data_IF_354372125067
#
_entry.id   IF_354372125067
#
_cell.length_a   1.000
_cell.length_b   1.000
_cell.length_c   1.000
_cell.angle_alpha   90.00
_cell.angle_beta   90.00
_cell.angle_gamma   90.00
#
_symmetry.space_group_name_H-M   'P 1'
#
loop_
_entity.id
_entity.type
_entity.pdbx_description
1 polymer ?
#
# COMPACT_ATOMS: atom_id res chain seq x y z
N UNK A 1 -35.45 -3.83 -33.90
CA UNK A 1 -35.55 -3.41 -32.26
C UNK A 1 -35.99 -4.74 -31.54
N UNK A 2 -35.58 -4.89 -30.49
CA UNK A 2 -34.62 -4.25 -29.49
C UNK A 2 -33.65 -5.05 -28.84
N UNK A 3 -32.28 -4.61 -29.14
CA UNK A 3 -31.17 -5.16 -28.65
C UNK A 3 -30.92 -4.62 -27.01
N UNK A 4 -31.62 -5.60 -25.97
CA UNK A 4 -31.10 -5.58 -24.31
C UNK A 4 -29.80 -5.79 -24.24
N UNK A 5 -29.05 -4.62 -24.01
CA UNK A 5 -27.80 -4.49 -23.67
C UNK A 5 -27.74 -4.86 -22.03
N UNK A 6 -27.95 -6.26 -21.69
CA UNK A 6 -27.45 -6.03 -20.07
C UNK A 6 -25.96 -6.36 -19.94
N UNK A 7 -25.16 -5.03 -19.72
CA UNK A 7 -23.71 -4.77 -19.11
C UNK A 7 -23.83 -5.82 -17.84
N UNK A 8 -22.57 -6.60 -17.60
CA UNK A 8 -22.41 -7.01 -16.36
C UNK A 8 -22.15 -5.87 -15.72
N UNK A 9 -22.96 -5.70 -15.07
CA UNK A 9 -23.17 -5.24 -13.46
C UNK A 9 -22.46 -7.03 -12.71
N UNK A 10 -21.17 -6.88 -12.85
CA UNK A 10 -20.58 -7.58 -11.73
C UNK A 10 -19.54 -6.78 -10.70
N UNK A 11 -20.54 -5.52 -9.94
CA UNK A 11 -20.22 -5.45 -8.48
C UNK A 11 -20.14 -6.64 -7.68
N UNK A 12 -18.41 -7.20 -7.94
CA UNK A 12 -18.59 -8.78 -7.22
C UNK A 12 -17.99 -7.71 -5.83
N UNK A 13 -18.93 -7.59 -5.00
CA UNK A 13 -19.02 -7.97 -3.75
C UNK A 13 -17.89 -8.79 -3.10
N UNK A 14 -16.69 -8.24 -3.21
CA UNK A 14 -15.28 -9.25 -3.11
C UNK A 14 -15.35 -8.86 -1.29
N UNK A 15 -16.19 -9.75 -0.88
CA UNK A 15 -16.58 -9.80 0.48
C UNK A 15 -15.81 -9.60 1.49
N UNK A 16 -15.12 -8.10 1.62
CA UNK A 16 -14.25 -8.17 2.48
C UNK A 16 -13.79 -8.45 3.99
N UNK A 17 -13.35 -9.80 3.48
CA UNK A 17 -12.38 -10.74 4.76
C UNK A 17 -11.86 -9.30 5.37
N UNK A 18 -13.07 -9.02 6.61
CA UNK A 18 -11.90 -8.10 7.87
C UNK A 18 -10.82 -8.59 8.03
N UNK A 19 -10.15 -7.83 7.61
CA UNK A 19 -8.68 -7.86 8.06
C UNK A 19 -8.10 -8.60 9.18
N UNK A 20 -6.83 -9.42 8.81
CA UNK A 20 -6.62 -10.27 9.96
C UNK A 20 -6.16 -8.76 11.33
N UNK A 21 -6.46 -8.57 12.23
CA UNK A 21 -6.49 -7.56 13.20
C UNK A 21 -5.09 -6.98 13.36
N UNK A 22 -4.18 -8.23 13.40
CA UNK A 22 -2.64 -7.73 13.59
C UNK A 22 -2.28 -7.24 11.99
N UNK A 23 -2.80 -7.11 10.79
CA UNK A 23 -2.37 -6.53 10.06
C UNK A 23 -3.00 -4.82 10.03
N UNK A 24 -3.79 -4.64 10.73
CA UNK A 24 -3.79 -3.19 11.25
C UNK A 24 -2.53 -2.42 12.06
N UNK A 25 -2.03 -3.04 12.57
CA UNK A 25 -0.52 -2.76 12.87
C UNK A 25 0.53 -1.78 12.21
N UNK A 26 0.12 -2.44 10.65
CA UNK A 26 0.91 -2.03 9.79
C UNK A 26 1.25 -0.57 9.30
N UNK A 27 0.26 0.57 10.17
CA UNK A 27 0.84 2.25 10.12
C UNK A 27 1.64 2.39 11.17
N UNK A 28 1.77 1.37 12.49
CA UNK A 28 2.57 1.86 13.57
C UNK A 28 3.88 1.21 13.10
N UNK A 29 3.67 0.03 12.49
CA UNK A 29 5.07 -0.74 11.60
C UNK A 29 5.83 0.25 11.20
N UNK A 30 5.44 0.76 10.05
CA UNK A 30 5.78 1.93 9.01
C UNK A 30 6.40 2.82 10.00
N UNK A 31 5.74 3.44 10.32
CA UNK A 31 6.25 4.73 11.36
C UNK A 31 7.40 4.46 11.73
N UNK A 32 7.58 3.09 12.36
CA UNK A 32 8.55 2.71 13.02
C UNK A 32 10.22 2.41 12.30
N UNK A 33 9.65 1.48 11.44
CA UNK A 33 10.99 0.50 10.84
C UNK A 33 10.93 1.49 9.42
N UNK A 34 10.02 2.30 8.43
CA UNK A 34 10.39 2.64 7.15
C UNK A 34 10.60 4.55 7.70
N UNK A 35 10.01 4.51 8.74
CA UNK A 35 10.25 6.46 8.63
C UNK A 35 11.26 6.73 9.95
N UNK A 36 11.72 6.00 10.99
CA UNK A 36 12.10 6.23 11.59
C UNK A 36 11.70 7.09 12.92
N UNK A 37 10.07 6.75 13.15
CA UNK A 37 9.68 7.85 14.21
C UNK A 37 9.44 6.85 15.38
N UNK A 38 9.83 7.34 16.62
CA UNK A 38 9.99 6.66 18.10
C UNK A 38 8.97 6.76 18.49
N UNK A 39 8.15 7.25 18.26
CA UNK A 39 5.89 7.13 18.40
C UNK A 39 5.46 7.48 17.17
N UNK A 40 4.18 7.15 17.49
CA UNK A 40 3.34 7.50 16.07
C UNK A 40 1.54 8.36 17.20
N UNK A 41 1.57 9.80 16.25
CA UNK A 41 0.70 10.43 17.17
C UNK A 41 -0.72 9.47 16.65
N UNK A 42 -1.76 9.44 17.32
CA UNK A 42 -3.47 8.62 17.01
C UNK A 42 -3.70 9.29 15.75
N UNK A 43 -3.66 10.97 15.45
CA UNK A 43 -3.98 12.05 14.47
C UNK A 43 -3.53 11.75 13.37
N UNK A 44 -2.14 10.92 13.45
CA UNK A 44 -1.73 10.89 12.01
C UNK A 44 -2.43 9.24 11.39
N UNK A 45 -3.04 8.57 12.01
CA UNK A 45 -3.98 7.25 11.65
C UNK A 45 -5.19 7.11 11.57
N UNK A 46 -5.32 7.59 12.04
CA UNK A 46 -7.07 7.47 12.51
C UNK A 46 -7.88 8.11 11.66
N UNK A 47 -7.20 9.55 10.76
CA UNK A 47 -8.38 9.69 9.54
C UNK A 47 -8.29 8.56 8.62
N UNK A 48 -7.40 7.59 8.33
CA UNK A 48 -7.06 6.87 7.11
C UNK A 48 -7.83 5.47 7.54
N UNK A 49 -7.71 5.03 9.11
CA UNK A 49 -8.59 3.65 9.61
C UNK A 49 -10.12 3.82 9.43
N UNK A 50 -10.18 5.54 9.59
CA UNK A 50 -11.98 5.96 9.23
C UNK A 50 -12.79 5.60 7.63
N UNK A 51 -11.51 5.83 6.94
CA UNK A 51 -12.17 5.51 5.54
C UNK A 51 -11.85 4.00 5.45
N UNK A 52 -11.06 3.59 5.90
CA UNK A 52 -11.35 1.74 5.62
C UNK A 52 -11.90 0.94 6.32
N UNK A 53 -12.25 1.85 7.26
CA UNK A 53 -13.13 0.72 8.51
C UNK A 53 -13.99 1.40 8.78
N UNK A 54 -15.43 2.11 8.32
CA UNK A 54 -16.53 2.80 8.73
C UNK A 54 -17.07 2.04 9.13
N UNK A 55 -17.71 2.87 10.61
CA UNK A 55 -17.94 2.18 12.07
C UNK A 55 -17.12 1.37 12.69
N UNK A 56 -16.03 1.19 12.46
CA UNK A 56 -14.96 0.45 13.63
C UNK A 56 -14.78 1.59 14.45
N UNK A 57 -14.13 1.71 15.47
CA UNK A 57 -13.97 1.87 16.64
C UNK A 57 -12.56 2.12 17.07
N UNK A 58 -11.70 3.28 16.54
CA UNK A 58 -10.01 3.41 16.43
C UNK A 58 -9.60 3.28 17.63
N UNK A 59 -10.69 3.87 19.13
CA UNK A 59 -9.91 4.04 20.30
C UNK A 59 -10.05 2.25 20.64
N UNK A 60 -10.92 1.84 20.38
CA UNK A 60 -11.11 0.17 20.76
C UNK A 60 -9.93 -0.38 20.26
N UNK A 61 -9.83 -0.13 18.63
CA UNK A 61 -8.78 -0.73 18.36
C UNK A 61 -7.01 -1.01 19.16
N UNK A 62 -7.06 0.34 19.31
CA UNK A 62 -6.12 0.40 20.16
C UNK A 62 -5.56 0.47 21.53
N UNK A 63 -6.92 0.16 22.18
CA UNK A 63 -6.92 -0.07 23.55
C UNK A 63 -6.86 -1.74 23.59
N UNK A 64 -7.47 -2.49 22.44
CA UNK A 64 -7.02 -3.94 22.42
C UNK A 64 -5.54 -3.90 22.32
N UNK A 65 -5.04 -3.21 21.28
CA UNK A 65 -3.63 -3.44 21.21
C UNK A 65 -2.83 -3.30 22.58
N UNK A 66 -2.80 -2.45 23.14
CA UNK A 66 -2.75 -2.13 24.43
C UNK A 66 -2.56 -3.74 25.18
N UNK A 67 -3.64 -3.79 25.33
CA UNK A 67 -3.90 -4.53 26.25
C UNK A 67 -3.01 -6.03 26.22
N UNK A 68 -3.02 -6.57 24.72
CA UNK A 68 -2.22 -7.62 23.82
C UNK A 68 -0.58 -7.13 24.12
N UNK A 69 -0.11 -6.03 24.74
CA UNK A 69 1.08 -5.36 24.60
C UNK A 69 1.63 -5.50 22.91
N UNK A 70 1.06 -5.16 22.20
CA UNK A 70 1.57 -4.80 20.85
C UNK A 70 1.79 -3.22 20.44
N UNK A 71 1.02 -2.33 21.22
CA UNK A 71 1.25 -0.62 21.80
C UNK A 71 1.34 -0.74 22.94
N UNK A 72 2.28 0.10 23.38
CA UNK A 72 2.67 0.89 24.89
C UNK A 72 2.10 2.21 24.17
N UNK A 73 1.42 3.13 25.39
CA UNK A 73 1.56 4.57 25.05
C UNK A 73 2.61 5.00 25.41
N UNK A 74 3.20 6.32 25.11
CA UNK A 74 4.02 7.39 25.04
C UNK A 74 3.82 8.34 25.99
N UNK A 75 2.50 8.90 26.13
CA UNK A 75 1.25 10.05 26.42
C UNK A 75 0.55 10.40 25.83
N UNK A 76 -0.20 11.55 25.90
CA UNK A 76 -1.67 11.55 25.18
C UNK A 76 -1.51 11.48 23.97
N UNK A 77 -2.44 10.21 23.21
CA UNK A 77 -2.67 10.11 21.91
C UNK A 77 -1.49 9.50 21.12
N UNK A 78 -0.55 9.06 21.70
CA UNK A 78 0.79 8.32 21.29
C UNK A 78 1.11 7.71 21.83
N UNK A 79 1.85 6.88 20.58
CA UNK A 79 1.63 4.94 20.98
C UNK A 79 3.08 4.38 20.16
N UNK A 80 3.82 3.76 21.01
CA UNK A 80 4.35 3.06 19.96
C UNK A 80 4.41 1.24 20.12
N UNK A 81 5.13 0.81 18.99
CA UNK A 81 5.44 -0.49 19.20
C UNK A 81 6.61 -1.13 20.09
N UNK A 82 6.17 -1.45 21.41
CA UNK A 82 7.08 -1.70 22.13
C UNK A 82 8.95 -2.68 21.52
N UNK A 83 9.96 -2.07 21.78
CA UNK A 83 11.13 -1.95 20.97
C UNK A 83 11.58 -3.34 20.65
N UNK A 84 11.64 -4.52 21.93
CA UNK A 84 11.51 -5.98 21.60
C UNK A 84 10.94 -6.32 21.02
N UNK A 85 9.59 -6.09 20.77
CA UNK A 85 8.63 -6.99 19.70
C UNK A 85 8.54 -5.97 18.28
N UNK A 86 9.51 -5.47 18.18
CA UNK A 86 9.38 -4.52 16.78
C UNK A 86 9.41 -5.67 15.58
N UNK A 87 10.53 -6.04 15.86
CA UNK A 87 10.81 -7.16 15.19
C UNK A 87 10.52 -8.12 14.61
N UNK A 88 10.06 -9.27 15.80
CA UNK A 88 8.75 -10.21 15.68
C UNK A 88 7.45 -9.92 15.09
N UNK A 89 6.69 -8.79 15.24
CA UNK A 89 5.73 -8.21 14.68
C UNK A 89 6.11 -7.94 13.38
N UNK A 90 7.08 -6.91 13.06
CA UNK A 90 7.64 -7.25 11.12
C UNK A 90 7.66 -8.03 10.73
N UNK A 91 8.06 -9.21 11.40
CA UNK A 91 8.07 -10.54 10.82
C UNK A 91 6.62 -11.46 10.80
N UNK A 92 6.14 -11.78 11.72
CA UNK A 92 4.87 -12.24 11.63
C UNK A 92 4.02 -11.23 10.82
N UNK A 93 3.65 -10.18 11.01
CA UNK A 93 2.59 -9.78 9.82
C UNK A 93 3.25 -9.34 8.46
N UNK A 94 4.27 -9.39 8.44
CA UNK A 94 5.12 -8.95 7.32
C UNK A 94 5.15 -10.50 6.39
N UNK A 95 4.67 -11.71 7.00
CA UNK A 95 4.95 -13.20 6.10
C UNK A 95 3.41 -13.40 6.09
N UNK A 96 2.36 -13.00 6.68
CA UNK A 96 0.81 -13.02 6.80
C UNK A 96 0.92 -12.43 5.65
N UNK A 97 1.04 -11.22 5.17
CA UNK A 97 0.50 -10.34 4.03
C UNK A 97 0.79 -10.79 2.71
N UNK A 98 2.58 -11.23 3.17
CA UNK A 98 2.92 -11.99 1.48
C UNK A 98 2.93 -13.14 1.21
N UNK A 99 1.98 -13.91 2.01
CA UNK A 99 1.59 -15.41 2.21
C UNK A 99 0.33 -15.63 1.39
N UNK A 100 -0.66 -13.90 2.45
CA UNK A 100 -2.15 -13.80 2.03
C UNK A 100 -2.09 -13.90 0.39
N UNK A 101 -3.96 -14.21 0.10
CA UNK A 101 -4.01 -14.09 -1.06
C UNK A 101 -3.90 -12.47 -1.57
N UNK A 102 -3.52 -12.29 -2.38
CA UNK A 102 -3.66 -10.98 -3.60
C UNK A 102 -4.73 -11.45 -4.87
N UNK A 103 -5.96 -11.00 -4.92
CA UNK A 103 -6.78 -10.95 -6.06
C UNK A 103 -5.84 -10.23 -7.29
N UNK A 104 -6.26 -10.94 -8.13
CA UNK A 104 -6.24 -10.11 -9.83
C UNK A 104 -7.61 -10.41 -10.46
N UNK A 105 -8.07 -10.18 -11.34
CA UNK A 105 -8.70 -10.29 -12.45
C UNK A 105 -8.49 -11.60 -12.92
N UNK A 106 -9.57 -12.62 -12.49
CA UNK A 106 -9.53 -14.05 -13.20
C UNK A 106 -9.14 -14.71 -12.24
N UNK A 107 -8.20 -14.06 -10.82
CA UNK A 107 -7.17 -15.47 -10.28
C UNK A 107 -6.76 -14.59 -9.00
N UNK A 108 -5.97 -15.68 -8.07
CA UNK A 108 -5.85 -14.79 -6.83
C UNK A 108 -3.66 -15.84 -7.54
N UNK A 109 -3.10 -15.03 -6.86
CA UNK A 109 -1.62 -15.44 -6.25
C UNK A 109 -1.39 -14.80 -5.04
N UNK A 110 -0.26 -14.99 -4.58
CA UNK A 110 0.18 -14.72 -3.44
C UNK A 110 1.19 -13.76 -3.71
N UNK A 111 1.36 -12.62 -2.34
CA UNK A 111 2.28 -11.62 -2.90
C UNK A 111 3.46 -11.57 -3.05
N UNK A 112 3.83 -12.80 -2.62
CA UNK A 112 5.46 -13.32 -2.24
C UNK A 112 5.38 -13.69 -3.90
N UNK A 113 4.75 -14.92 -4.43
CA UNK A 113 4.79 -15.29 -6.21
C UNK A 113 5.27 -13.92 -6.83
N UNK A 114 4.02 -12.84 -6.79
CA UNK A 114 4.18 -11.96 -7.47
C UNK A 114 5.47 -11.08 -7.52
N UNK A 115 6.31 -10.57 -6.32
CA UNK A 115 7.33 -9.94 -5.80
C UNK A 115 8.62 -10.97 -5.95
N UNK A 116 8.54 -11.97 -6.45
CA UNK A 116 9.76 -12.97 -6.82
C UNK A 116 9.53 -13.10 -8.10
N UNK A 117 8.04 -13.11 -8.89
CA UNK A 117 8.24 -13.48 -10.40
C UNK A 117 8.91 -11.81 -10.83
N UNK A 118 8.18 -10.52 -10.22
CA UNK A 118 8.55 -9.29 -10.65
C UNK A 118 10.31 -8.99 -10.67
N UNK A 119 10.67 -10.02 -9.75
CA UNK A 119 12.23 -9.67 -9.73
C UNK A 119 12.84 -10.30 -10.22
N UNK A 120 12.49 -11.55 -10.53
CA UNK A 120 13.15 -12.30 -11.73
C UNK A 120 13.11 -11.02 -12.86
N UNK A 121 11.75 -10.84 -13.50
CA UNK A 121 11.96 -10.22 -14.45
C UNK A 121 12.30 -9.03 -14.64
N UNK A 122 12.58 -8.77 -13.83
CA UNK A 122 14.19 -7.26 -13.75
C UNK A 122 15.17 -7.67 -14.03
N UNK A 123 15.66 -8.57 -13.17
CA UNK A 123 17.01 -9.06 -13.65
C UNK A 123 17.08 -9.70 -15.12
N UNK A 124 16.08 -9.89 -15.57
CA UNK A 124 16.07 -10.56 -17.12
C UNK A 124 16.00 -9.19 -18.26
N UNK A 125 15.37 -8.10 -18.19
CA UNK A 125 15.99 -6.98 -18.55
C UNK A 125 16.79 -5.73 -18.23
N UNK A 126 17.63 -6.29 -17.55
CA UNK A 126 19.19 -5.64 -16.94
C UNK A 126 18.92 -4.32 -16.54
N UNK A 127 17.65 -4.57 -15.95
CA UNK A 127 16.95 -2.15 -16.13
C UNK A 127 17.74 -2.05 -14.32
N UNK A 128 18.19 -3.15 -13.41
CA UNK A 128 18.57 -2.72 -12.08
C UNK A 128 19.90 -3.29 -12.09
N UNK A 129 20.92 -2.31 -11.29
CA UNK A 129 22.00 -2.28 -11.62
C UNK A 129 22.39 -3.87 -10.22
N UNK A 130 23.46 -3.87 -10.06
CA UNK A 130 24.00 -5.76 -9.39
C UNK A 130 23.41 -5.40 -7.80
N UNK A 131 22.37 -4.60 -7.69
CA UNK A 131 21.72 -4.62 -6.46
C UNK A 131 20.29 -5.33 -6.27
N UNK A 132 20.24 -6.84 -6.32
CA UNK A 132 18.91 -7.45 -6.41
C UNK A 132 18.29 -7.19 -5.34
N UNK A 133 17.10 -7.49 -5.52
CA UNK A 133 15.74 -7.47 -4.67
C UNK A 133 16.72 -7.97 -3.11
N UNK A 134 16.62 -6.92 -2.35
CA UNK A 134 17.19 -7.20 -0.73
C UNK A 134 15.80 -6.91 0.11
N UNK A 135 15.38 -8.37 1.17
CA UNK A 135 14.21 -8.51 1.58
C UNK A 135 15.14 -7.86 3.59
N UNK A 136 14.72 -6.12 3.98
CA UNK A 136 15.33 -5.96 5.10
C UNK A 136 14.15 -5.58 5.95
N UNK A 137 14.31 -5.35 7.26
CA UNK A 137 13.73 -4.87 8.01
C UNK A 137 12.77 -3.62 7.98
N UNK A 138 13.20 -3.27 6.94
CA UNK A 138 12.69 -2.24 6.70
C UNK A 138 11.60 -2.08 5.30
N UNK A 139 11.62 -3.55 4.71
CA UNK A 139 10.93 -4.00 3.88
C UNK A 139 9.73 -4.79 4.70
N UNK A 140 9.08 -4.92 5.04
CA UNK A 140 8.41 -6.24 6.00
C UNK A 140 7.07 -5.66 5.54
N UNK A 141 6.57 -7.06 4.55
CA UNK A 141 6.07 -7.43 3.86
C UNK A 141 5.88 -7.10 2.72
N UNK A 142 7.19 -7.00 2.18
CA UNK A 142 7.33 -6.37 0.52
C UNK A 142 8.86 -6.49 -0.19
N UNK A 143 8.81 -5.27 -0.77
CA UNK A 143 10.39 -5.50 -1.13
C UNK A 143 11.39 -4.56 -1.59
N UNK A 144 12.14 -4.49 -1.80
CA UNK A 144 13.48 -3.14 -1.83
C UNK A 144 14.01 -3.33 -3.35
N UNK A 145 14.19 -2.43 -4.03
CA UNK A 145 14.81 -2.50 -5.53
C UNK A 145 15.54 -1.42 -5.70
N UNK A 146 16.62 -1.24 -6.73
CA UNK A 146 17.46 -0.10 -6.54
C UNK A 146 17.53 0.01 -8.03
N UNK A 147 17.36 1.60 -8.19
CA UNK A 147 17.43 2.13 -9.72
C UNK A 147 18.26 3.45 -9.63
N UNK A 148 19.51 3.29 -10.28
CA UNK A 148 20.11 4.26 -9.97
C UNK A 148 20.91 4.51 -8.35
N UNK A 149 20.88 5.91 -8.27
CA UNK A 149 20.73 5.82 -6.56
C UNK A 149 20.08 5.79 -5.76
N UNK A 150 18.65 5.66 -6.41
CA UNK A 150 17.29 5.74 -5.43
C UNK A 150 16.76 4.49 -4.97
N UNK A 151 16.62 4.48 -3.92
CA UNK A 151 15.61 3.61 -3.57
C UNK A 151 13.92 3.06 -3.73
N UNK A 152 13.56 1.55 -4.24
CA UNK A 152 12.20 1.62 -4.55
C UNK A 152 11.43 0.59 -3.98
N UNK A 153 10.62 0.86 -3.15
CA UNK A 153 10.04 -0.17 -2.02
C UNK A 153 8.90 -0.54 -3.06
N UNK A 154 8.26 -1.57 -2.65
CA UNK A 154 7.03 -2.23 -3.34
C UNK A 154 6.88 -2.84 -2.03
N UNK A 155 5.90 -2.48 -1.49
CA UNK A 155 5.04 -2.56 -0.15
C UNK A 155 3.96 -3.25 -0.20
N UNK A 156 3.28 -4.35 0.79
CA UNK A 156 1.62 -4.73 0.25
C UNK A 156 1.38 -4.56 1.86
N UNK A 157 0.09 -3.84 1.46
CA UNK A 157 -0.35 -3.58 3.16
C UNK A 157 -2.04 -3.66 2.66
N UNK A 158 -2.37 -4.08 4.15
CA UNK A 158 -4.31 -3.97 3.87
C UNK A 158 -4.67 -3.11 3.18
N UNK A 159 -4.40 -1.58 3.51
CA UNK A 159 -4.93 -0.71 3.06
C UNK A 159 -4.26 0.25 2.82
N UNK A 160 -4.11 1.40 2.20
CA UNK A 160 -2.86 2.47 2.03
C UNK A 160 -2.77 3.52 2.92
N UNK A 161 -1.41 2.82 3.42
CA UNK A 161 -0.64 3.66 4.28
C UNK A 161 -0.51 4.89 3.84
N UNK A 162 -0.30 6.04 4.54
CA UNK A 162 0.33 6.99 4.21
C UNK A 162 1.49 7.52 4.98
N UNK A 163 2.47 7.44 4.34
CA UNK A 163 3.76 8.13 4.64
C UNK A 163 4.11 9.34 4.76
N UNK A 164 5.01 9.46 5.74
CA UNK A 164 5.79 10.84 5.85
C UNK A 164 6.64 11.16 4.34
N UNK A 165 7.40 12.24 4.21
CA UNK A 165 7.77 11.89 2.38
C UNK A 165 8.89 11.50 2.66
N UNK A 166 9.39 10.60 1.83
CA UNK A 166 10.78 10.51 1.66
C UNK A 166 11.58 10.57 0.70
N UNK A 167 12.93 11.42 1.13
CA UNK A 167 13.56 12.40 0.48
C UNK A 167 14.49 11.77 -0.35
N UNK A 168 14.77 10.44 -0.80
CA UNK A 168 16.05 9.54 -1.52
C UNK A 168 15.02 8.54 -2.01
N UNK A 169 13.72 8.06 -1.51
CA UNK A 169 13.22 6.70 -1.93
C UNK A 169 11.87 7.00 -2.58
N UNK A 170 11.55 5.72 -3.73
CA UNK A 170 9.47 6.40 -3.40
C UNK A 170 9.34 4.49 -2.85
N UNK A 171 7.91 4.57 -2.66
CA UNK A 171 7.37 3.74 -1.91
C UNK A 171 6.42 3.74 -2.97
N UNK A 172 5.66 2.20 -3.40
CA UNK A 172 4.77 2.20 -3.77
C UNK A 172 3.87 0.58 -3.34
N UNK A 173 2.76 1.00 -2.86
CA UNK A 173 2.11 0.42 -1.99
C UNK A 173 0.62 -0.54 -2.86
N UNK A 174 1.14 -1.90 -3.06
CA UNK A 174 0.25 -2.87 -2.76
C UNK A 174 -1.07 -2.59 -2.17
N UNK A 175 -1.86 -2.53 -2.10
CA UNK A 175 -3.39 -3.04 -1.11
C UNK A 175 -4.65 -2.54 -1.74
N UNK A 176 -5.53 -2.64 -1.40
CA UNK A 176 -7.18 -2.57 -1.36
C UNK A 176 -7.15 -1.44 -1.40
N UNK A 177 -7.55 -0.76 -2.54
CA UNK A 177 -8.40 0.96 -2.23
C UNK A 177 -10.05 1.06 -2.30
N UNK A 178 -10.89 0.95 -0.79
CA UNK A 178 -11.91 0.92 -0.25
C UNK A 178 -12.11 2.04 -1.22
N UNK A 179 -13.59 1.63 -1.30
CA UNK A 179 -14.64 2.85 -2.20
C UNK A 179 -14.67 4.37 -2.12
N UNK A 180 -15.13 4.06 -0.22
CA UNK A 180 -15.43 5.46 0.25
C UNK A 180 -14.21 6.25 0.58
N UNK A 181 -12.95 5.38 0.56
CA UNK A 181 -11.62 5.99 0.84
C UNK A 181 -10.80 6.48 -0.41
N UNK A 182 -11.28 5.98 -1.43
CA UNK A 182 -11.25 6.43 -3.22
C UNK A 182 -10.64 8.29 -3.29
N UNK A 183 -11.85 8.58 -3.54
CA UNK A 183 -12.26 10.06 -3.20
C UNK A 183 -11.14 11.18 -2.27
N UNK A 184 -11.27 10.86 -0.77
CA UNK A 184 -10.56 11.52 0.11
C UNK A 184 -8.88 11.14 -0.07
N UNK A 185 -8.75 10.35 -0.15
CA UNK A 185 -7.43 10.10 -0.62
C UNK A 185 -6.77 10.71 -1.82
N UNK A 186 -7.04 10.70 -3.06
CA UNK A 186 -6.86 10.99 -3.99
C UNK A 186 -6.76 13.19 -3.83
N UNK A 187 -7.61 13.13 -3.27
CA UNK A 187 -7.52 15.15 -3.15
C UNK A 187 -6.63 15.46 -1.93
N UNK A 188 -6.24 14.27 -0.94
CA UNK A 188 -5.00 14.74 -0.08
C UNK A 188 -4.04 14.20 -0.48
N UNK A 189 -3.44 13.45 -1.34
CA UNK A 189 -2.58 13.02 -2.30
C UNK A 189 -1.80 13.98 -3.37
N UNK A 190 -3.42 14.72 -4.09
CA UNK A 190 -3.33 15.54 -4.78
C UNK A 190 -2.70 16.97 -4.19
N UNK A 191 -3.22 17.14 -3.00
CA UNK A 191 -2.61 18.34 -2.03
C UNK A 191 -1.10 18.25 -1.64
N UNK A 192 -0.66 17.42 -1.73
CA UNK A 192 0.64 17.44 -1.02
C UNK A 192 1.92 16.57 -2.18
N UNK A 193 2.16 17.65 -2.49
CA UNK A 193 3.48 17.82 -3.52
C UNK A 193 4.53 17.23 -3.18
N UNK A 194 5.03 16.65 -1.77
CA UNK A 194 5.37 15.67 -1.72
C UNK A 194 5.88 14.24 -1.95
N UNK A 195 4.27 14.24 -1.16
CA UNK A 195 3.56 12.66 -1.91
C UNK A 195 3.45 12.45 -3.18
N UNK A 196 3.04 13.25 -4.26
CA UNK A 196 3.25 13.11 -5.31
C UNK A 196 4.37 12.66 -6.08
N UNK A 197 5.67 13.25 -4.89
CA UNK A 197 6.65 12.87 -5.90
C UNK A 197 7.36 11.16 -5.50
N UNK A 198 6.98 10.82 -4.22
CA UNK A 198 7.61 9.60 -3.44
C UNK A 198 6.43 8.48 -3.43
N UNK A 199 5.34 8.89 -3.31
CA UNK A 199 4.31 7.85 -3.37
C UNK A 199 3.17 7.23 -4.20
N UNK A 200 3.37 5.92 -3.95
CA UNK A 200 2.27 5.73 -5.19
C UNK A 200 1.17 4.64 -4.53
N UNK A 201 0.06 4.24 -4.85
CA UNK A 201 -0.81 3.12 -4.37
C UNK A 201 -1.25 2.31 -5.48
N UNK A 202 -1.79 0.86 -5.41
CA UNK A 202 -2.25 0.20 -6.92
C UNK A 202 -3.31 -1.03 -6.43
N UNK A 203 -3.98 -0.78 -6.69
CA UNK A 203 -5.04 -1.84 -6.01
C UNK A 203 -5.29 -2.55 -7.32
N UNK A 204 -4.72 -3.92 -7.06
CA UNK A 204 -4.24 -4.94 -8.57
C UNK A 204 -5.47 -5.76 -8.43
N UNK A 205 -6.08 -5.54 -7.60
CA UNK A 205 -7.35 -6.21 -7.54
C UNK A 205 -8.37 -5.57 -8.88
N UNK A 206 -8.64 -4.65 -8.49
CA UNK A 206 -9.35 -3.58 -9.36
C UNK A 206 -8.78 -2.83 -10.64
N UNK A 207 -7.57 -3.61 -10.58
CA UNK A 207 -6.25 -2.94 -11.70
C UNK A 207 -6.69 -1.51 -11.61
N UNK A 208 -6.69 -0.57 -10.47
CA UNK A 208 -6.56 0.83 -10.15
C UNK A 208 -5.20 1.47 -9.47
N UNK A 209 -4.65 2.23 -10.12
CA UNK A 209 -3.45 3.27 -9.40
C UNK A 209 -3.93 4.50 -8.64
N UNK A 210 -3.31 5.19 -7.87
CA UNK A 210 -3.13 6.92 -7.58
C UNK A 210 -1.76 6.62 -7.47
N UNK A 211 -1.21 6.96 -8.64
CA UNK A 211 0.47 7.47 -9.08
C UNK A 211 0.50 8.96 -9.92
N UNK A 212 1.45 9.75 -9.59
CA UNK A 212 2.13 10.69 -10.17
C UNK A 212 3.77 11.14 -10.18
N UNK A 213 4.36 9.82 -9.21
CA UNK A 213 5.38 9.41 -9.15
C UNK A 213 6.22 9.33 -10.82
N UNK A 214 7.50 9.24 -10.51
CA UNK A 214 8.21 8.83 -12.29
C UNK A 214 9.19 7.35 -11.49
N UNK A 215 8.64 6.86 -10.64
CA UNK A 215 9.46 5.79 -10.41
C UNK A 215 9.65 4.45 -11.41
N UNK A 216 10.74 4.29 -12.07
CA UNK A 216 11.57 3.40 -12.77
C UNK A 216 10.71 2.26 -12.51
N UNK A 217 10.72 1.38 -11.38
CA UNK A 217 10.35 0.25 -10.68
C UNK A 217 8.82 0.40 -10.86
N UNK A 218 8.47 1.12 -10.77
CA UNK A 218 6.55 0.93 -10.62
C UNK A 218 6.08 1.08 -12.21
N UNK A 219 7.13 1.75 -13.26
CA UNK A 219 6.93 1.59 -14.52
C UNK A 219 6.99 -0.09 -15.57
N UNK A 220 7.83 -0.47 -14.38
CA UNK A 220 8.83 -2.00 -14.66
C UNK A 220 7.18 -3.32 -14.12
N UNK A 221 6.93 -2.85 -12.82
CA UNK A 221 5.91 -3.48 -12.50
C UNK A 221 4.94 -3.74 -13.53
N UNK A 222 3.78 -2.07 -13.76
CA UNK A 222 3.01 -2.03 -14.38
C UNK A 222 3.26 -2.87 -15.96
N UNK A 223 4.50 -2.60 -16.78
CA UNK A 223 4.99 -3.86 -17.92
C UNK A 223 4.83 -5.30 -17.32
N UNK A 224 5.34 -5.32 -16.46
CA UNK A 224 4.66 -7.12 -15.94
C UNK A 224 4.07 -7.17 -15.87
N UNK A 225 3.29 -6.79 -14.82
CA UNK A 225 1.44 -6.71 -14.64
C UNK A 225 0.92 -7.20 -16.20
N UNK A 226 0.77 -6.52 -16.97
CA UNK A 226 0.68 -6.31 -18.50
C UNK A 226 0.84 -7.55 -19.16
N UNK A 227 2.36 -7.88 -19.45
CA UNK A 227 2.92 -9.04 -19.81
C UNK A 227 2.30 -10.55 -19.39
N UNK A 228 2.83 -10.77 -18.06
CA UNK A 228 2.21 -11.82 -17.53
C UNK A 228 1.20 -12.22 -17.01
N UNK A 229 0.37 -11.26 -16.60
CA UNK A 229 -1.36 -11.23 -16.30
C UNK A 229 -2.11 -10.79 -16.60
N UNK A 230 -1.91 -9.62 -17.98
CA UNK A 230 -2.45 -9.09 -18.80
C UNK A 230 -3.46 -7.98 -17.87
N UNK A 231 -2.84 -7.53 -16.65
CA UNK A 231 -3.18 -6.46 -15.94
C UNK A 231 -2.80 -5.33 -16.19
N UNK A 232 -3.77 -4.42 -16.80
CA UNK A 232 -3.62 -3.06 -17.11
C UNK A 232 -4.14 -2.27 -15.78
N UNK A 233 -2.98 -1.32 -15.44
CA UNK A 233 -3.53 -0.47 -13.89
C UNK A 233 -4.09 0.90 -15.23
N UNK A 234 -5.10 0.88 -14.65
CA UNK A 234 -5.64 2.33 -14.69
C UNK A 234 -5.90 3.41 -13.36
N UNK A 235 -5.78 4.73 -13.52
CA UNK A 235 -5.66 5.84 -12.90
C UNK A 235 -7.15 5.81 -12.41
N UNK A 236 -6.88 5.60 -10.60
CA UNK A 236 -8.46 5.69 -9.96
C UNK A 236 -9.22 6.51 -10.69
N UNK A 237 -10.97 6.24 -10.38
CA UNK A 237 -11.46 7.49 -11.25
C UNK A 237 -11.30 8.80 -10.70
N UNK A 238 -11.67 8.82 -8.91
CA UNK A 238 -11.63 10.24 -8.23
C UNK A 238 -10.37 10.71 -8.55
N UNK A 239 -8.84 9.84 -8.62
CA UNK A 239 -7.99 10.57 -9.30
C UNK A 239 -8.15 11.64 -9.95
N UNK A 240 -8.54 11.49 -11.31
CA UNK A 240 -8.60 12.10 -12.37
C UNK A 240 -9.27 13.27 -12.28
N UNK A 241 -10.43 13.13 -11.20
CA UNK A 241 -11.54 13.96 -10.81
C UNK A 241 -10.51 15.04 -9.88
N UNK A 242 -9.67 14.56 -8.75
CA UNK A 242 -9.20 15.53 -8.19
C UNK A 242 -7.69 16.26 -8.64
N UNK A 243 -7.39 15.44 -9.99
CA UNK A 243 -6.58 16.01 -10.97
C UNK A 243 -6.99 17.56 -11.24
N UNK A 244 -7.91 16.93 -11.92
CA UNK A 244 -8.81 18.13 -12.61
C UNK A 244 -9.24 19.35 -12.24
N UNK A 245 -9.96 19.60 -10.63
CA UNK A 245 -10.14 19.76 -10.02
C UNK A 245 -9.18 20.97 -8.91
N UNK A 246 -8.03 20.11 -9.37
CA UNK A 246 -6.64 20.82 -8.57
C UNK A 246 -5.89 22.01 -9.68
N UNK A 247 -6.59 22.04 -11.25
CA UNK A 247 -5.37 22.54 -12.73
C UNK A 247 -4.20 21.46 -12.52
N UNK A 248 -4.49 20.26 -12.62
CA UNK A 248 -3.41 19.95 -12.75
C UNK A 248 -3.19 18.89 -13.73
N UNK A 249 -4.63 18.59 -14.31
CA UNK A 249 -4.89 18.16 -15.82
C UNK A 249 -5.80 19.64 -16.59
N UNK A 250 -5.31 19.61 -17.81
CA UNK A 250 -5.84 20.43 -18.56
C UNK A 250 -6.33 20.01 -20.24
#
# INVERSE_FOLDING_TARGET
>A
MSRSEQGPEQDGDLGQLAPDPLHLLAPWLDAHLLLGWSEVPSEAIEPFFHWCYPGASFAELVATFADEGLLESCGVGRWAVPQERRAELAHQVGRSLLEGPLPLPGRTVSAADLLSAFSIYLQEISCLGPGGAAVGETTWGGATFCAGERQHYVLVRPFPVLFGPLVDAFVLTLCPLPLPAVAPLSERYVGHPAWRRSLAFADVGRAWKVNLTRSEVFVHLERFLWQTYRLRLIPAPALTEALLAAGMLV
#
